data_IF_647896514644
#
_entry.id   IF_647896514644
#
_cell.length_a   1.000
_cell.length_b   1.000
_cell.length_c   1.000
_cell.angle_alpha   90.00
_cell.angle_beta   90.00
_cell.angle_gamma   90.00
#
_symmetry.space_group_name_H-M   'P 1'
#
loop_
_entity.id
_entity.type
_entity.pdbx_description
1 polymer ?
#
# COMPACT_ATOMS: atom_id res chain seq x y z
N UNK A 1 12.39 6.07 8.80
CA UNK A 1 11.62 5.67 7.29
C UNK A 1 11.18 3.99 7.46
N UNK A 2 10.13 3.67 7.85
CA UNK A 2 9.65 2.25 7.78
C UNK A 2 9.92 1.64 6.74
N UNK A 3 10.92 0.57 6.50
CA UNK A 3 11.64 -0.13 5.95
C UNK A 3 10.34 -1.22 5.40
N UNK A 4 9.64 -1.14 4.43
CA UNK A 4 8.82 -2.01 3.61
C UNK A 4 9.46 -3.50 3.30
N UNK A 5 9.19 -4.55 3.60
CA UNK A 5 10.08 -5.12 2.26
C UNK A 5 9.69 -5.40 0.96
N UNK A 6 10.39 -5.99 0.30
CA UNK A 6 10.39 -6.22 -1.11
C UNK A 6 9.12 -6.82 -1.57
N UNK A 7 8.41 -7.97 -0.73
CA UNK A 7 7.16 -8.50 -0.62
C UNK A 7 6.04 -7.65 -0.32
N UNK A 8 6.21 -6.79 0.69
CA UNK A 8 5.44 -5.77 0.88
C UNK A 8 4.86 -4.78 -0.07
N UNK A 9 6.13 -4.38 -0.75
CA UNK A 9 5.92 -3.69 -1.91
C UNK A 9 5.10 -4.42 -3.26
N UNK A 10 5.79 -5.28 -3.17
CA UNK A 10 5.04 -5.97 -4.58
C UNK A 10 3.27 -5.90 -4.07
N UNK A 11 2.93 -6.96 -2.94
CA UNK A 11 1.48 -6.59 -2.65
C UNK A 11 1.22 -5.22 -2.94
N UNK A 12 1.68 -4.50 -2.02
CA UNK A 12 1.05 -2.91 -2.80
C UNK A 12 0.79 -2.27 -4.13
N UNK A 13 1.78 -2.82 -4.59
CA UNK A 13 1.47 -2.26 -6.34
C UNK A 13 0.95 -3.35 -6.92
N UNK A 14 0.45 -4.54 -6.82
CA UNK A 14 -0.79 -5.63 -7.46
C UNK A 14 -1.75 -4.79 -7.03
N UNK A 15 -1.92 -4.42 -5.76
CA UNK A 15 -3.03 -3.81 -5.50
C UNK A 15 -3.61 -2.29 -6.24
N UNK A 16 -2.36 -1.83 -6.35
CA UNK A 16 -3.05 -0.78 -6.80
C UNK A 16 -3.35 -0.91 -8.16
N UNK A 17 -2.64 -1.46 -9.32
CA UNK A 17 -3.25 -2.13 -9.92
C UNK A 17 -4.38 -2.10 -10.47
N UNK A 18 -4.56 -3.22 -9.45
CA UNK A 18 -6.09 -4.23 -9.78
C UNK A 18 -6.62 -2.89 -9.46
N UNK A 19 -7.09 -2.12 -8.61
CA UNK A 19 -7.59 -0.46 -8.35
C UNK A 19 -7.77 0.28 -9.02
N UNK A 20 -7.33 0.36 -10.15
CA UNK A 20 -7.32 1.26 -11.03
C UNK A 20 -7.01 2.01 -10.49
N UNK A 21 -5.35 2.99 -10.19
CA UNK A 21 -4.58 3.32 -9.41
C UNK A 21 -4.93 4.64 -9.05
N UNK A 22 -6.16 3.73 -8.02
CA UNK A 22 -7.36 4.70 -7.01
C UNK A 22 -5.95 4.51 -5.95
N UNK A 23 -5.26 5.26 -5.13
CA UNK A 23 -4.55 5.29 -3.73
C UNK A 23 -5.66 4.99 -2.60
N UNK A 24 -7.03 5.92 -2.66
CA UNK A 24 -7.66 5.39 -1.65
C UNK A 24 -8.55 3.98 -2.24
N UNK A 25 -8.48 3.59 -2.37
CA UNK A 25 -8.88 2.05 -2.87
C UNK A 25 -8.04 1.06 -2.50
N UNK A 26 -6.75 1.08 -3.11
CA UNK A 26 -5.53 0.53 -2.28
C UNK A 26 -5.24 0.20 -1.28
N UNK A 27 -5.72 1.76 -0.19
CA UNK A 27 -5.46 2.03 0.80
C UNK A 27 -6.27 0.75 1.64
N UNK A 28 -7.88 1.02 1.21
CA UNK A 28 -9.02 0.35 2.10
C UNK A 28 -8.29 -1.33 1.93
N UNK A 29 -7.93 -2.21 1.43
CA UNK A 29 -7.87 -3.62 1.44
C UNK A 29 -6.62 -3.80 1.97
N UNK A 30 -5.61 -2.85 2.04
CA UNK A 30 -3.74 -2.85 3.30
C UNK A 30 -4.37 -2.73 4.34
N UNK A 31 -5.31 -2.36 4.78
CA UNK A 31 -5.94 -1.79 6.38
C UNK A 31 -5.89 -2.99 7.08
N UNK A 32 -6.58 -4.09 6.48
CA UNK A 32 -5.80 -5.11 7.75
C UNK A 32 -4.91 -6.23 7.68
N UNK A 33 -4.27 -6.13 6.61
CA UNK A 33 -2.86 -6.64 6.22
C UNK A 33 -1.87 -5.53 7.84
N UNK A 34 -1.85 -5.12 7.81
CA UNK A 34 -1.04 -3.59 8.28
C UNK A 34 -1.44 -3.32 9.77
N UNK A 35 -2.60 -3.49 9.69
CA UNK A 35 -3.40 -2.78 11.58
C UNK A 35 -4.04 -1.26 11.04
N UNK A 36 -4.04 -1.05 12.34
CA UNK A 36 -4.51 0.44 12.42
C UNK A 36 -3.53 1.69 11.97
N UNK A 37 -2.14 1.25 12.53
CA UNK A 37 -1.41 1.89 12.67
C UNK A 37 0.13 2.01 11.57
N UNK A 38 -0.14 0.21 11.50
CA UNK A 38 1.07 0.09 10.56
C UNK A 38 0.94 -0.02 8.95
N UNK A 39 0.33 0.72 8.50
CA UNK A 39 -0.54 0.88 6.94
C UNK A 39 0.07 1.83 6.51
N UNK A 40 0.76 1.50 5.15
CA UNK A 40 1.59 2.78 4.22
C UNK A 40 0.54 4.08 4.28
N UNK A 41 0.79 4.92 4.40
CA UNK A 41 0.80 5.92 4.41
C UNK A 41 0.35 6.83 2.16
N UNK A 42 -0.88 7.51 2.60
CA UNK A 42 -0.57 7.16 1.26
C UNK A 42 0.59 8.13 0.56
N UNK A 43 0.88 8.99 1.06
CA UNK A 43 2.78 9.67 0.48
C UNK A 43 3.52 8.55 0.38
N UNK A 44 3.51 7.23 1.43
CA UNK A 44 4.46 6.07 0.85
C UNK A 44 3.82 5.44 -0.43
N UNK A 45 2.61 5.16 -0.29
CA UNK A 45 2.16 4.63 -1.87
C UNK A 45 1.98 5.09 -3.23
N UNK A 46 2.27 6.76 -3.03
CA UNK A 46 2.43 7.76 -4.04
C UNK A 46 3.99 7.64 -4.71
N UNK A 47 5.24 7.34 -3.39
CA UNK A 47 6.51 7.30 -3.63
C UNK A 47 6.76 5.90 -4.58
N UNK A 48 5.68 4.88 -4.20
CA UNK A 48 6.17 3.20 -4.84
C UNK A 48 5.52 3.07 -6.08
N UNK A 49 4.98 3.93 -6.37
CA UNK A 49 4.41 4.39 -7.72
C UNK A 49 5.38 5.21 -9.09
#
# INVERSE_FOLDING_TARGET
MTSYTIEQHVQMIKLYYQNECSLVQTLRPLRPFYGRRGGPSKSTLQRLV
#
